data_IF_895066615180
#
_entry.id   IF_895066615180
#
_cell.length_a   1.000
_cell.length_b   1.000
_cell.length_c   1.000
_cell.angle_alpha   90.00
_cell.angle_beta   90.00
_cell.angle_gamma   90.00
#
_symmetry.space_group_name_H-M   'P 1'
#
loop_
_entity.id
_entity.type
_entity.pdbx_description
1 polymer ?
#
# COMPACT_ATOMS: atom_id res chain seq x y z
N UNK A 1 -8.86 -7.76 12.34
CA UNK A 1 -8.19 -6.82 11.65
C UNK A 1 -9.19 -6.98 10.42
N UNK A 2 -9.24 -7.24 9.62
CA UNK A 2 -10.25 -7.87 8.27
C UNK A 2 -11.67 -7.71 8.12
N UNK A 3 -11.91 -8.11 9.37
CA UNK A 3 -13.22 -7.99 9.49
C UNK A 3 -13.93 -6.56 8.53
N UNK A 4 -13.76 -5.31 9.23
CA UNK A 4 -14.04 -4.27 8.89
C UNK A 4 -13.71 -4.01 7.20
N UNK A 5 -12.76 -3.93 6.65
CA UNK A 5 -12.33 -4.27 5.27
C UNK A 5 -13.40 -5.00 4.65
N UNK A 6 -13.51 -6.64 4.91
CA UNK A 6 -14.37 -7.46 4.25
C UNK A 6 -15.88 -6.70 4.62
N UNK A 7 -16.26 -6.29 5.14
CA UNK A 7 -17.64 -5.86 5.56
C UNK A 7 -17.74 -4.85 4.31
N UNK A 8 -16.88 -3.56 4.34
CA UNK A 8 -16.31 -2.77 3.00
C UNK A 8 -16.89 -3.07 2.00
N UNK A 9 -15.55 -4.39 1.46
CA UNK A 9 -15.28 -5.10 0.34
C UNK A 9 -17.02 -5.34 -0.04
N UNK A 10 -17.40 -6.10 0.64
CA UNK A 10 -19.43 -6.63 -0.06
C UNK A 10 -20.01 -5.40 0.00
N UNK A 11 -20.02 -4.34 0.34
CA UNK A 11 -20.75 -3.50 0.21
C UNK A 11 -20.56 -2.42 -0.78
N UNK A 12 -18.76 -2.79 -1.61
CA UNK A 12 -18.41 -1.97 -2.65
C UNK A 12 -17.74 -3.21 -3.28
N UNK A 13 -18.06 -4.32 -4.45
CA UNK A 13 -17.69 -4.99 -4.88
C UNK A 13 -16.45 -4.35 -5.76
N UNK A 14 -15.07 -5.21 -5.74
CA UNK A 14 -13.86 -5.16 -6.07
C UNK A 14 -13.29 -6.02 -6.97
N UNK A 15 -12.67 -5.89 -7.98
CA UNK A 15 -12.05 -7.50 -8.62
C UNK A 15 -10.33 -6.94 -8.83
N UNK A 16 -9.54 -8.06 -8.05
CA UNK A 16 -8.39 -8.05 -7.85
C UNK A 16 -7.17 -8.91 -9.11
N UNK A 17 -6.35 -8.46 -9.61
CA UNK A 17 -5.60 -9.42 -10.45
C UNK A 17 -4.53 -9.74 -9.82
N UNK A 18 -4.30 -11.13 -10.20
CA UNK A 18 -3.29 -11.79 -9.70
C UNK A 18 -2.53 -12.02 -10.89
N UNK A 19 -1.18 -11.84 -10.72
CA UNK A 19 0.05 -12.24 -11.76
C UNK A 19 0.75 -13.37 -11.84
N UNK A 20 -0.12 -14.15 -10.98
CA UNK A 20 1.26 -15.24 -10.47
C UNK A 20 -0.01 -16.58 -10.57
N UNK A 21 -0.95 -17.00 -11.63
CA UNK A 21 -2.45 -17.72 -11.76
C UNK A 21 -1.97 -19.06 -11.34
N UNK A 22 -0.75 -19.79 -11.55
CA UNK A 22 -0.55 -21.46 -11.35
C UNK A 22 -0.05 -21.37 -10.00
N UNK A 23 0.32 -20.31 -9.34
CA UNK A 23 0.94 -20.37 -8.06
C UNK A 23 -0.02 -21.24 -7.20
N UNK A 24 0.06 -22.26 -6.03
CA UNK A 24 -0.48 -22.89 -5.13
C UNK A 24 -1.35 -21.47 -3.73
N UNK A 25 -0.47 -20.58 -3.41
CA UNK A 25 -1.00 -19.97 -2.44
C UNK A 25 -2.10 -19.08 -3.18
N UNK A 26 -2.04 -18.50 -4.03
CA UNK A 26 -2.50 -17.17 -5.04
C UNK A 26 -4.13 -18.03 -5.55
N UNK A 27 -4.57 -19.36 -5.89
CA UNK A 27 -4.68 -20.32 -6.11
C UNK A 27 -6.25 -20.53 -5.15
N UNK A 28 -5.49 -20.60 -3.59
CA UNK A 28 -5.95 -21.15 -2.59
C UNK A 28 -6.37 -20.16 -1.92
N UNK A 29 -6.01 -18.72 -2.18
CA UNK A 29 -6.32 -17.73 -1.84
C UNK A 29 -7.94 -17.18 -2.82
N UNK A 30 -7.63 -17.12 -3.81
CA UNK A 30 -8.54 -16.99 -4.80
C UNK A 30 -9.79 -17.67 -4.52
N UNK A 31 -9.85 -19.14 -4.14
CA UNK A 31 -10.85 -19.65 -4.09
C UNK A 31 -11.64 -19.43 -2.90
N UNK A 32 -10.99 -18.86 -1.58
CA UNK A 32 -11.31 -18.58 -0.23
C UNK A 32 -12.21 -17.41 -0.90
N UNK A 33 -11.67 -16.30 -1.46
CA UNK A 33 -12.33 -14.83 -1.53
C UNK A 33 -13.42 -14.94 -2.63
N UNK A 34 -13.52 -15.75 -3.38
CA UNK A 34 -14.43 -16.29 -4.51
C UNK A 34 -15.62 -16.87 -3.77
N UNK A 35 -15.47 -17.77 -2.85
CA UNK A 35 -16.25 -19.06 -1.89
C UNK A 35 -16.79 -17.72 -0.81
N UNK A 36 -16.21 -16.89 -0.24
CA UNK A 36 -16.84 -16.08 0.84
C UNK A 36 -17.87 -14.78 0.29
N UNK A 37 -17.21 -14.71 -1.64
CA UNK A 37 -17.83 -13.45 -1.82
C UNK A 37 -17.50 -12.13 -1.72
N UNK A 38 -16.68 -11.85 -1.18
CA UNK A 38 -15.40 -10.70 -0.94
C UNK A 38 -14.93 -10.04 -2.08
N UNK A 39 -14.38 -10.91 -3.43
CA UNK A 39 -13.76 -10.17 -4.46
C UNK A 39 -13.92 -10.86 -5.79
N UNK A 40 -14.41 -10.14 -6.42
CA UNK A 40 -13.73 -10.91 -8.04
C UNK A 40 -12.69 -11.07 -8.32
N UNK A 41 -12.19 -11.76 -8.73
CA UNK A 41 -10.80 -12.43 -9.20
C UNK A 41 -10.61 -12.70 -10.57
N UNK A 42 -9.36 -12.08 -10.98
CA UNK A 42 -9.12 -12.30 -12.33
C UNK A 42 -7.29 -12.74 -11.99
N UNK A 43 -7.11 -14.30 -12.74
CA UNK A 43 -6.19 -15.39 -12.81
C UNK A 43 -5.17 -14.91 -13.78
N UNK A 44 -4.21 -14.48 -14.07
CA UNK A 44 -3.58 -14.30 -15.19
C UNK A 44 -2.90 -15.97 -15.46
N UNK A 45 -2.75 -16.03 -16.60
CA UNK A 45 -1.82 -17.67 -17.12
C UNK A 45 -2.59 -18.13 -17.91
N UNK A 46 -1.80 -19.15 -19.13
CA UNK A 46 -2.54 -20.56 -19.45
C UNK A 46 -3.64 -20.68 -19.33
N UNK A 47 -5.08 -20.90 -19.56
CA UNK A 47 -5.96 -21.80 -18.94
C UNK A 47 -6.35 -23.41 -18.76
N UNK A 48 -5.43 -24.03 -19.49
CA UNK A 48 -5.49 -24.80 -19.09
C UNK A 48 -4.29 -25.43 -18.16
N UNK A 49 -3.02 -24.61 -17.98
CA UNK A 49 -2.09 -24.36 -16.64
C UNK A 49 -2.51 -24.31 -15.49
N UNK A 50 -3.27 -23.42 -15.70
CA UNK A 50 -3.96 -22.83 -14.44
C UNK A 50 -5.25 -23.57 -13.57
N UNK A 51 -5.58 -24.34 -14.85
CA UNK A 51 -7.00 -25.22 -14.19
C UNK A 51 -6.55 -26.59 -13.99
N UNK A 52 -5.46 -26.84 -14.40
CA UNK A 52 -4.76 -28.41 -13.88
C UNK A 52 -3.86 -27.65 -12.65
N UNK A 53 -3.23 -26.61 -12.34
CA UNK A 53 -2.38 -26.58 -11.02
C UNK A 53 -3.93 -26.35 -9.66
N UNK A 54 -5.03 -25.57 -10.39
CA UNK A 54 -6.24 -26.00 -9.23
C UNK A 54 -6.87 -26.99 -8.92
N UNK A 55 -6.82 -27.90 -9.81
CA UNK A 55 -7.59 -29.24 -9.68
C UNK A 55 -6.74 -29.87 -8.58
N UNK A 56 -4.99 -29.92 -9.13
CA UNK A 56 -3.81 -30.69 -8.38
C UNK A 56 -4.22 -29.74 -6.95
N UNK A 57 -4.32 -28.85 -6.58
CA UNK A 57 -4.21 -27.98 -5.50
C UNK A 57 -6.16 -28.10 -4.45
N UNK A 58 -6.75 -28.95 -5.26
CA UNK A 58 -8.38 -29.03 -4.71
C UNK A 58 -9.16 -27.70 -4.66
N UNK A 59 -8.94 -26.52 -5.46
CA UNK A 59 -9.47 -25.61 -4.91
C UNK A 59 -10.60 -25.16 -6.19
N UNK A 60 -11.72 -24.66 -5.88
CA UNK A 60 -12.90 -24.38 -6.97
C UNK A 60 -12.11 -23.12 -7.67
N UNK A 61 -12.12 -22.69 -8.44
CA UNK A 61 -11.96 -21.25 -9.36
C UNK A 61 -12.59 -20.98 -10.23
N UNK A 62 -13.90 -21.63 -10.56
CA UNK A 62 -14.95 -21.25 -11.35
C UNK A 62 -15.59 -19.95 -11.42
N UNK A 63 -15.51 -19.54 -10.17
CA UNK A 63 -16.13 -17.93 -10.28
C UNK A 63 -15.07 -16.78 -10.49
N UNK A 64 -13.52 -17.57 -10.68
CA UNK A 64 -12.23 -16.71 -11.37
C UNK A 64 -12.49 -16.34 -13.18
N UNK A 65 -12.13 -15.40 -13.44
CA UNK A 65 -12.07 -14.73 -14.63
C UNK A 65 -10.33 -15.19 -14.97
N UNK A 66 -10.27 -16.10 -16.13
CA UNK A 66 -8.65 -16.77 -16.12
C UNK A 66 -8.10 -16.06 -17.88
N UNK A 67 -7.08 -15.29 -17.97
CA UNK A 67 -6.52 -14.12 -18.77
C UNK A 67 -5.12 -14.58 -19.32
N UNK A 68 -5.01 -14.96 -20.73
CA UNK A 68 -3.72 -15.36 -21.10
C UNK A 68 -3.19 -14.14 -22.32
N UNK A 69 -2.11 -13.99 -21.02
CA UNK A 69 -1.73 -12.29 -21.64
C UNK A 69 -0.92 -12.73 -23.15
N UNK A 70 -0.75 -14.01 -23.25
CA UNK A 70 -0.66 -14.38 -24.70
C UNK A 70 -1.32 -14.35 -26.11
N UNK A 71 -2.62 -14.56 -25.65
CA UNK A 71 -3.91 -14.81 -26.16
C UNK A 71 -4.98 -14.05 -26.06
N UNK A 72 -4.86 -12.92 -25.64
CA UNK A 72 -5.75 -11.52 -25.00
C UNK A 72 -6.42 -10.81 -26.82
N UNK A 73 -7.56 -10.94 -26.40
CA UNK A 73 -8.03 -10.29 -28.11
C UNK A 73 -8.18 -8.91 -27.70
N UNK A 74 -8.25 -8.01 -26.29
CA UNK A 74 -7.51 -6.63 -26.21
C UNK A 74 -6.56 -6.01 -26.18
N UNK A 75 -5.15 -6.93 -26.94
CA UNK A 75 -3.93 -6.59 -26.87
C UNK A 75 -3.73 -5.75 -27.63
N UNK A 76 -3.80 -5.51 -29.14
CA UNK A 76 -3.71 -4.12 -29.47
C UNK A 76 -4.24 -3.05 -29.29
N UNK A 77 -5.05 -2.78 -28.48
CA UNK A 77 -5.82 -1.43 -27.40
C UNK A 77 -4.70 -1.13 -26.23
N UNK A 78 -4.65 -2.01 -25.70
CA UNK A 78 -3.38 -2.18 -24.31
C UNK A 78 -2.25 -1.81 -24.79
N UNK A 79 -1.78 -2.27 -26.31
CA UNK A 79 -0.14 -1.76 -26.74
C UNK A 79 -0.47 -0.44 -27.21
N UNK A 80 -1.54 -0.02 -27.58
CA UNK A 80 -1.19 1.43 -28.13
C UNK A 80 -1.45 2.49 -26.96
N UNK A 81 -2.44 2.13 -25.89
CA UNK A 81 -2.19 3.11 -24.50
C UNK A 81 -0.89 2.87 -23.75
N UNK A 82 -0.63 1.39 -23.78
CA UNK A 82 1.21 1.91 -23.18
C UNK A 82 2.13 2.59 -23.85
N UNK A 83 2.20 2.44 -25.38
CA UNK A 83 3.10 2.94 -25.86
C UNK A 83 2.46 4.67 -25.31
N UNK A 84 1.63 4.96 -25.46
CA UNK A 84 1.25 6.06 -25.47
C UNK A 84 1.66 6.80 -23.88
N UNK A 85 1.38 5.72 -23.11
CA UNK A 85 1.81 6.53 -21.41
C UNK A 85 3.23 6.21 -21.58
N UNK A 86 3.98 5.54 -22.22
CA UNK A 86 5.81 5.71 -21.97
C UNK A 86 6.21 6.81 -22.69
N UNK A 87 5.70 7.59 -23.93
CA UNK A 87 6.09 8.77 -24.33
C UNK A 87 6.89 8.50 -24.86
N UNK A 88 6.80 7.71 -25.68
CA UNK A 88 8.30 7.31 -27.16
C UNK A 88 9.41 6.47 -26.17
N UNK A 89 9.52 6.41 -25.12
CA UNK A 89 10.70 5.57 -24.41
C UNK A 89 10.58 3.82 -24.41
N UNK A 90 9.54 3.48 -25.61
CA UNK A 90 9.19 2.41 -25.79
C UNK A 90 8.96 1.52 -27.38
N UNK A 91 9.04 1.37 -28.13
CA UNK A 91 8.67 1.11 -29.05
C UNK A 91 7.54 0.05 -29.01
N UNK A 92 6.92 -0.11 -30.24
CA UNK A 92 5.36 -1.07 -30.13
C UNK A 92 6.01 -2.43 -30.02
N UNK A 93 7.25 -3.23 -30.68
CA UNK A 93 7.63 -4.26 -30.37
C UNK A 93 8.01 -4.66 -28.82
N UNK A 94 8.71 -3.30 -28.24
CA UNK A 94 9.05 -3.43 -27.11
C UNK A 94 7.74 -3.38 -26.14
N UNK A 95 7.18 -2.88 -26.21
CA UNK A 95 5.68 -2.72 -25.43
C UNK A 95 5.56 -4.27 -25.87
N UNK A 96 5.02 -5.04 -26.73
CA UNK A 96 4.53 -5.93 -27.12
C UNK A 96 5.14 -7.10 -26.10
N UNK A 97 6.48 -7.00 -25.88
CA UNK A 97 7.77 -7.82 -25.40
C UNK A 97 7.52 -7.79 -23.90
N UNK A 98 7.01 -6.70 -23.78
CA UNK A 98 6.77 -6.35 -21.88
C UNK A 98 5.77 -7.03 -21.65
N UNK A 99 4.62 -6.82 -22.50
CA UNK A 99 3.32 -6.88 -21.88
C UNK A 99 2.92 -8.65 -21.78
N UNK A 100 3.94 -9.60 -22.55
CA UNK A 100 3.89 -10.90 -22.27
C UNK A 100 3.77 -11.70 -21.15
N UNK A 101 4.54 -10.62 -20.15
CA UNK A 101 4.64 -10.61 -18.47
C UNK A 101 3.74 -10.56 -18.14
N UNK A 102 2.92 -11.35 -17.13
CA UNK A 102 2.23 -10.93 -16.42
C UNK A 102 2.44 -9.77 -15.30
N UNK A 103 3.13 -9.43 -14.88
CA UNK A 103 3.07 -7.67 -14.28
C UNK A 103 2.81 -6.54 -14.91
N UNK A 104 3.46 -6.62 -16.06
CA UNK A 104 3.52 -5.21 -17.77
C UNK A 104 1.57 -5.55 -17.55
N UNK A 105 1.30 -6.79 -17.92
CA UNK A 105 -0.20 -7.10 -18.28
C UNK A 105 -1.02 -6.82 -17.29
N UNK A 106 -0.97 -7.41 -15.95
CA UNK A 106 -1.77 -7.16 -15.02
C UNK A 106 -1.60 -5.17 -14.73
N UNK A 107 -0.87 -4.90 -14.49
CA UNK A 107 -0.88 -3.89 -14.79
C UNK A 107 -1.45 -3.15 -15.14
N UNK A 108 -1.30 -3.20 -16.82
CA UNK A 108 -2.01 -2.38 -17.73
C UNK A 108 -3.27 -3.34 -17.82
N UNK A 109 -3.60 -4.14 -16.90
CA UNK A 109 -5.23 -4.15 -16.92
C UNK A 109 -5.93 -3.22 -15.69
N UNK A 110 -5.23 -2.87 -14.68
CA UNK A 110 -5.75 -1.89 -13.69
C UNK A 110 -5.87 -0.57 -14.55
N UNK A 111 -5.03 -0.31 -15.23
CA UNK A 111 -4.37 0.85 -15.74
C UNK A 111 -5.74 1.03 -16.93
N UNK A 112 -6.20 0.14 -17.13
CA UNK A 112 -7.62 -0.07 -18.39
C UNK A 112 -8.84 -0.19 -17.90
N UNK A 113 -8.82 -0.20 -16.60
CA UNK A 113 -9.93 -0.48 -15.38
C UNK A 113 -10.85 -2.13 -15.48
N UNK A 114 -10.01 -2.87 -16.42
CA UNK A 114 -10.21 -4.55 -16.36
C UNK A 114 -10.02 -5.00 -14.99
N UNK A 115 -9.41 -4.46 -14.15
CA UNK A 115 -9.47 -4.88 -12.55
C UNK A 115 -8.94 -3.31 -12.28
N UNK A 116 -9.60 -3.49 -10.50
CA UNK A 116 -9.46 -2.18 -9.63
C UNK A 116 -7.83 -2.24 -8.90
N UNK A 117 -7.64 -3.35 -8.68
CA UNK A 117 -6.18 -3.62 -7.96
C UNK A 117 -4.83 -4.65 -8.68
N UNK A 118 -4.22 -4.94 -8.08
CA UNK A 118 -3.06 -5.90 -8.17
C UNK A 118 -2.50 -6.20 -7.27
N UNK A 119 -2.06 -7.74 -6.88
CA UNK A 119 -1.36 -8.53 -6.12
C UNK A 119 -0.18 -9.20 -6.64
N UNK A 120 0.77 -9.55 -6.57
CA UNK A 120 1.97 -10.11 -7.66
C UNK A 120 3.02 -9.90 -6.81
N UNK A 121 4.33 -10.88 -6.68
CA UNK A 121 5.55 -10.80 -6.62
C UNK A 121 5.68 -12.14 -5.33
N UNK A 122 4.76 -13.19 -5.56
CA UNK A 122 5.12 -13.80 -5.09
C UNK A 122 6.06 -15.38 -5.35
N UNK A 123 6.27 -15.11 -6.79
CA UNK A 123 7.46 -15.90 -7.59
C UNK A 123 8.81 -15.13 -7.99
N UNK A 124 8.71 -13.86 -8.33
CA UNK A 124 9.77 -13.00 -8.54
C UNK A 124 9.93 -11.66 -7.46
N UNK A 125 10.67 -10.57 -7.95
CA UNK A 125 11.49 -9.78 -7.46
C UNK A 125 10.24 -8.47 -7.27
N UNK A 126 10.65 -7.58 -5.64
CA UNK A 126 9.46 -6.01 -5.36
C UNK A 126 10.00 -5.53 -6.61
N UNK A 127 11.39 -5.41 -7.33
CA UNK A 127 11.69 -4.50 -8.88
C UNK A 127 10.45 -4.85 -9.88
N UNK A 128 10.52 -6.13 -10.19
CA UNK A 128 9.56 -6.61 -10.60
C UNK A 128 8.12 -6.33 -10.46
N UNK A 129 6.94 -5.90 -9.70
CA UNK A 129 6.14 -5.27 -9.10
C UNK A 129 5.75 -3.65 -9.50
N UNK A 130 7.19 -3.06 -8.06
CA UNK A 130 6.90 -2.23 -8.73
C UNK A 130 7.06 -1.03 -9.98
N UNK A 131 8.25 -1.59 -10.67
CA UNK A 131 8.84 -1.39 -11.94
C UNK A 131 7.71 -0.84 -12.51
N UNK A 132 6.73 -1.53 -13.20
CA UNK A 132 5.26 -1.68 -13.94
C UNK A 132 4.27 -0.84 -13.47
N UNK A 133 4.21 -0.51 -11.87
CA UNK A 133 3.91 0.16 -11.35
C UNK A 133 3.75 1.63 -11.69
N UNK A 134 5.29 2.05 -11.26
CA UNK A 134 5.56 3.51 -11.33
C UNK A 134 5.73 3.93 -12.92
N UNK A 135 5.86 2.97 -13.83
CA UNK A 135 5.79 3.15 -15.18
C UNK A 135 4.62 3.39 -15.74
N UNK A 136 3.68 3.13 -15.16
CA UNK A 136 1.76 2.90 -15.55
C UNK A 136 1.06 3.20 -15.19
N UNK A 137 0.84 3.15 -13.93
CA UNK A 137 -0.03 3.64 -12.77
C UNK A 137 -0.14 5.13 -12.29
N UNK A 138 1.39 5.00 -11.52
CA UNK A 138 1.70 6.44 -11.61
C UNK A 138 1.70 6.97 -10.19
N UNK A 139 2.09 8.26 -9.71
CA UNK A 139 1.68 8.50 -8.42
C UNK A 139 0.25 9.27 -8.74
N UNK A 140 -0.52 9.02 -7.68
CA UNK A 140 -1.83 10.16 -7.60
C UNK A 140 -1.36 11.52 -7.72
N UNK A 141 -2.94 12.36 -7.89
CA UNK A 141 -2.46 13.94 -8.03
C UNK A 141 -1.84 13.93 -6.52
N UNK A 142 -1.23 15.51 -6.51
CA UNK A 142 -0.26 15.45 -5.30
C UNK A 142 0.79 14.60 -4.46
N UNK A 143 1.16 13.47 -5.13
CA UNK A 143 1.56 12.89 -4.74
C UNK A 143 3.33 12.17 -5.46
N UNK A 144 4.31 12.67 -5.38
CA UNK A 144 5.74 12.82 -6.32
C UNK A 144 6.03 11.58 -6.10
N UNK A 145 6.23 10.89 -4.85
CA UNK A 145 6.26 9.07 -4.65
C UNK A 145 5.71 8.50 -4.23
N UNK A 146 6.41 6.96 -4.46
CA UNK A 146 5.88 6.04 -3.63
C UNK A 146 6.34 5.63 -2.86
N UNK A 147 5.87 5.41 -2.14
CA UNK A 147 6.71 4.92 -0.71
C UNK A 147 5.34 3.51 0.09
N UNK A 148 6.33 3.00 1.29
CA UNK A 148 5.95 1.44 1.90
C UNK A 148 5.37 1.68 3.05
N UNK A 149 4.55 1.34 3.50
CA UNK A 149 4.14 1.07 5.02
C UNK A 149 4.04 -0.46 5.25
N UNK A 150 4.06 -0.98 6.72
CA UNK A 150 4.01 -2.21 7.18
C UNK A 150 3.75 -2.10 8.41
N UNK A 151 2.22 -2.76 8.50
CA UNK A 151 1.59 -2.55 9.93
C UNK A 151 1.49 -3.82 10.39
N UNK A 152 2.12 -3.63 11.54
CA UNK A 152 3.07 -4.85 12.93
C UNK A 152 1.52 -4.64 13.61
N UNK A 153 0.86 -6.14 13.68
CA UNK A 153 0.33 -6.56 14.65
C UNK A 153 0.58 -7.75 15.92
N UNK A 154 0.17 -7.78 16.91
CA UNK A 154 0.38 -8.39 17.93
C UNK A 154 -0.79 -8.62 18.75
N UNK A 155 -1.62 -9.43 18.67
CA UNK A 155 -2.75 -9.51 19.72
C UNK A 155 -3.57 -8.09 19.24
N UNK A 156 -4.18 -7.54 20.11
CA UNK A 156 -4.97 -6.21 19.84
C UNK A 156 -4.69 -4.72 19.02
N UNK A 157 -2.99 -5.25 19.83
CA UNK A 157 -2.32 -4.01 19.68
C UNK A 157 -1.66 -4.09 17.68
N UNK A 158 -1.84 -2.78 17.39
CA UNK A 158 -1.81 -2.48 15.77
C UNK A 158 -0.55 -1.43 15.99
N UNK A 159 0.37 -1.27 14.88
CA UNK A 159 1.35 0.29 14.63
C UNK A 159 1.83 0.04 13.03
N UNK A 160 2.32 1.23 12.60
CA UNK A 160 2.52 1.27 11.53
C UNK A 160 3.79 1.63 11.64
N UNK A 161 4.74 1.28 10.50
CA UNK A 161 6.23 1.73 10.44
C UNK A 161 6.15 1.80 8.68
N UNK A 162 6.72 3.37 8.44
CA UNK A 162 7.14 3.56 6.94
C UNK A 162 8.32 4.63 7.11
N UNK A 163 8.91 4.47 5.85
CA UNK A 163 8.81 3.54 4.61
C UNK A 163 10.07 2.83 4.80
N UNK A 164 9.59 1.33 4.99
CA UNK A 164 10.53 0.35 5.12
C UNK A 164 11.06 -0.57 3.51
N UNK A 165 10.96 -0.20 2.45
CA UNK A 165 10.50 -0.87 1.44
C UNK A 165 11.35 -0.12 0.04
N UNK A 166 11.33 0.85 0.20
CA UNK A 166 11.05 1.76 -1.27
C UNK A 166 11.94 3.20 -1.77
N UNK A 167 11.82 4.05 -0.52
CA UNK A 167 12.58 5.23 -0.44
C UNK A 167 14.12 4.93 0.07
N UNK A 168 15.27 4.76 0.02
CA UNK A 168 16.60 4.63 0.08
C UNK A 168 16.93 5.74 1.59
N UNK A 169 17.18 7.07 0.46
CA UNK A 169 17.50 8.49 1.81
C UNK A 169 16.22 9.13 1.44
N UNK A 170 15.29 9.22 1.91
CA UNK A 170 14.04 10.30 1.78
C UNK A 170 14.56 11.35 1.92
N UNK A 171 13.77 12.56 0.91
CA UNK A 171 14.92 13.44 1.67
C UNK A 171 13.31 14.21 2.38
N UNK A 172 13.39 15.85 3.27
CA UNK A 172 12.27 16.58 4.00
C UNK A 172 11.00 16.32 2.97
N UNK A 173 10.79 16.58 1.86
CA UNK A 173 9.50 16.48 1.11
C UNK A 173 8.92 14.90 1.50
N UNK A 174 9.97 14.17 0.77
CA UNK A 174 9.65 12.68 1.07
C UNK A 174 8.85 12.23 2.35
N UNK A 175 10.06 12.40 3.21
CA UNK A 175 9.25 12.66 4.31
C UNK A 175 7.64 13.03 4.87
N UNK A 176 8.08 13.98 4.56
CA UNK A 176 6.25 14.66 4.43
C UNK A 176 5.26 13.88 3.86
N UNK A 177 5.43 13.16 2.75
CA UNK A 177 4.42 12.35 1.78
C UNK A 177 4.74 10.66 2.37
N UNK A 178 5.69 10.39 3.19
CA UNK A 178 5.64 9.15 3.70
C UNK A 178 4.98 9.38 4.88
N UNK A 179 4.83 10.29 5.73
CA UNK A 179 3.82 10.24 6.82
C UNK A 179 2.34 10.71 6.87
N UNK A 180 2.19 11.65 6.04
CA UNK A 180 0.63 11.72 5.21
C UNK A 180 0.42 10.18 4.98
N UNK A 181 0.61 9.83 4.46
CA UNK A 181 0.31 8.12 3.55
C UNK A 181 -0.09 7.30 4.28
N UNK A 182 1.34 6.80 5.04
CA UNK A 182 1.41 6.49 6.22
C UNK A 182 0.37 6.35 7.38
N UNK A 183 -0.09 7.64 7.94
CA UNK A 183 -0.92 7.91 8.78
C UNK A 183 -2.17 7.41 7.58
N UNK A 184 -2.14 7.80 6.67
CA UNK A 184 -3.66 7.21 5.61
C UNK A 184 -4.11 5.89 5.59
N UNK A 185 -3.05 5.09 5.22
CA UNK A 185 -3.07 3.52 5.67
C UNK A 185 -3.30 3.38 6.53
N UNK A 186 -2.50 3.55 8.25
CA UNK A 186 -2.73 3.09 9.22
C UNK A 186 -4.54 3.40 9.86
N UNK A 187 -4.98 4.25 9.13
CA UNK A 187 -6.69 4.58 9.73
C UNK A 187 -7.69 3.42 9.01
N UNK A 188 -6.87 2.88 7.60
CA UNK A 188 -7.47 1.90 6.79
C UNK A 188 -7.93 0.57 7.69
N UNK A 189 -6.81 0.44 8.16
CA UNK A 189 -6.21 -0.78 9.53
C UNK A 189 -6.92 -0.42 11.09
N UNK A 190 -7.92 0.75 10.90
CA UNK A 190 -8.65 0.80 12.01
C UNK A 190 -7.41 1.59 13.16
N UNK A 191 -6.07 2.61 13.12
CA UNK A 191 -5.56 3.07 13.84
C UNK A 191 -5.86 4.24 13.94
N UNK A 192 -6.31 5.10 14.83
CA UNK A 192 -6.31 6.29 14.93
C UNK A 192 -4.47 7.06 15.01
N UNK A 193 -4.23 7.34 14.02
CA UNK A 193 -2.62 7.87 13.97
C UNK A 193 -1.49 8.94 15.04
N UNK A 194 -1.45 8.74 15.75
CA UNK A 194 -0.15 9.19 16.28
C UNK A 194 1.14 9.12 15.87
N UNK A 195 1.68 10.18 14.95
CA UNK A 195 3.27 9.90 14.31
C UNK A 195 4.23 10.49 14.83
N UNK A 196 4.80 9.77 15.25
CA UNK A 196 6.62 9.74 15.45
C UNK A 196 7.50 9.99 14.08
N UNK A 197 8.12 11.09 14.24
CA UNK A 197 8.96 11.26 12.90
C UNK A 197 10.42 10.46 13.94
N UNK A 198 10.86 9.53 13.67
CA UNK A 198 12.16 9.45 14.54
C UNK A 198 12.87 9.51 14.04
N UNK A 199 14.09 9.74 15.18
CA UNK A 199 15.61 10.50 14.99
C UNK A 199 16.13 9.31 16.48
N UNK A 200 17.48 9.77 16.50
CA UNK A 200 18.56 9.59 17.57
C UNK A 200 18.64 10.94 18.59
N UNK A 201 18.00 11.98 18.02
CA UNK A 201 17.99 13.01 18.97
C UNK A 201 16.06 13.55 19.28
N UNK A 202 15.64 14.07 19.96
CA UNK A 202 14.34 14.28 20.55
C UNK A 202 14.76 15.76 20.66
N UNK A 203 13.93 16.80 19.97
CA UNK A 203 13.37 18.02 20.40
C UNK A 203 15.04 18.87 20.49
N UNK A 204 16.02 18.77 19.56
CA UNK A 204 16.99 18.96 19.77
C UNK A 204 17.95 19.04 20.51
N UNK A 205 18.28 17.67 20.95
CA UNK A 205 18.96 17.02 21.82
C UNK A 205 20.71 16.66 21.18
N UNK A 206 20.25 16.26 19.79
CA UNK A 206 21.21 15.94 19.03
C UNK A 206 21.63 17.20 17.99
N UNK A 207 22.53 16.58 17.30
CA UNK A 207 22.86 17.67 16.21
C UNK A 207 23.64 16.84 14.95
N UNK A 208 22.78 17.52 13.51
CA UNK A 208 23.48 16.53 12.18
C UNK A 208 22.40 16.75 11.20
N UNK A 209 22.96 16.52 9.91
CA UNK A 209 22.24 16.54 8.83
C UNK A 209 20.43 15.82 8.87
N UNK A 210 20.79 14.74 8.93
CA UNK A 210 19.79 13.54 9.98
C UNK A 210 18.68 14.25 10.57
N UNK A 211 19.22 14.82 11.33
CA UNK A 211 17.64 15.30 12.64
C UNK A 211 17.18 16.56 11.98
N UNK A 212 18.35 17.65 11.51
CA UNK A 212 17.66 19.02 10.97
C UNK A 212 16.77 18.38 10.13
N UNK A 213 16.89 17.02 8.84
CA UNK A 213 16.13 16.62 7.67
C UNK A 213 14.44 16.39 8.97
N UNK A 214 15.03 16.01 9.51
CA UNK A 214 13.17 14.85 10.55
C UNK A 214 12.90 16.12 11.07
N UNK A 215 13.46 17.22 11.49
CA UNK A 215 12.93 18.17 12.34
C UNK A 215 12.22 19.13 11.01
N UNK A 216 13.10 19.46 10.40
CA UNK A 216 12.46 20.33 9.04
C UNK A 216 10.65 19.63 8.26
N UNK A 217 11.20 18.26 7.98
CA UNK A 217 10.15 17.22 7.95
C UNK A 217 8.84 17.38 8.86
N UNK A 218 9.20 17.69 9.88
CA UNK A 218 7.94 17.47 11.03
C UNK A 218 6.88 18.82 10.76
N UNK A 219 7.60 20.09 10.94
CA UNK A 219 7.39 21.21 10.42
C UNK A 219 6.46 21.61 9.56
N UNK A 220 7.29 20.82 8.37
CA UNK A 220 6.37 20.71 6.72
C UNK A 220 4.85 20.01 6.97
N UNK A 221 4.78 18.74 8.08
CA UNK A 221 4.00 18.32 7.97
C UNK A 221 2.67 18.94 9.10
N UNK A 222 3.55 19.19 9.76
CA UNK A 222 2.41 20.16 10.69
C UNK A 222 1.49 21.45 10.14
N UNK A 223 2.79 21.81 9.69
CA UNK A 223 1.65 23.11 8.32
C UNK A 223 0.66 22.74 6.83
N UNK A 224 1.07 21.39 6.53
CA UNK A 224 0.20 20.51 5.27
C UNK A 224 -0.66 20.10 5.62
N UNK A 225 -0.55 19.28 7.09
CA UNK A 225 -1.76 18.26 7.73
C UNK A 225 -2.02 18.79 9.13
N UNK A 226 -2.86 19.78 9.77
CA UNK A 226 -2.80 20.35 10.99
C UNK A 226 -3.87 19.29 11.90
N UNK A 227 -4.25 18.59 11.19
CA UNK A 227 -5.41 17.91 11.50
C UNK A 227 -4.57 16.66 12.23
N UNK A 228 -3.63 15.90 11.64
CA UNK A 228 -2.61 14.89 11.86
C UNK A 228 -2.06 15.06 13.53
N UNK A 229 -1.99 14.19 14.30
CA UNK A 229 -1.14 14.64 15.39
C UNK A 229 0.28 13.72 14.90
N UNK A 230 1.21 14.98 14.72
CA UNK A 230 3.01 14.50 14.69
C UNK A 230 3.16 15.12 15.42
N UNK A 231 4.71 14.03 16.18
CA UNK A 231 5.60 15.26 16.95
C UNK A 231 7.17 14.30 16.25
N UNK A 232 7.96 15.28 16.46
CA UNK A 232 9.22 15.08 16.25
C UNK A 232 9.80 16.41 15.48
N UNK A 233 11.70 15.99 15.77
CA UNK A 233 11.89 14.85 15.83
C UNK A 233 12.15 13.91 17.34
N UNK A 234 12.22 12.75 17.15
CA UNK A 234 11.98 12.35 18.59
C UNK A 234 12.86 10.65 18.10
N UNK A 235 13.32 10.36 19.78
CA UNK A 235 13.57 9.27 19.68
C UNK A 235 12.80 8.39 20.19
N UNK A 236 12.79 7.31 19.61
CA UNK A 236 12.00 6.04 19.78
C UNK A 236 11.61 5.39 20.75
N UNK A 237 12.24 5.40 22.21
CA UNK A 237 11.60 5.24 23.63
C UNK A 237 10.82 6.65 24.17
N UNK A 238 11.41 7.76 23.54
CA UNK A 238 10.41 8.47 23.97
C UNK A 238 8.81 8.45 23.26
N UNK A 239 8.63 7.87 22.20
CA UNK A 239 7.83 8.24 21.32
C UNK A 239 6.73 7.51 22.00
N UNK A 240 7.45 6.17 22.63
CA UNK A 240 6.64 4.96 22.70
C UNK A 240 6.09 5.05 24.54
N UNK A 241 7.14 4.81 25.49
CA UNK A 241 7.06 5.29 26.75
C UNK A 241 7.05 6.59 27.59
N UNK A 242 5.74 6.84 28.52
CA UNK A 242 5.37 7.43 28.96
C UNK A 242 5.96 8.50 29.95
N UNK A 243 6.75 7.60 30.56
CA UNK A 243 8.24 8.21 31.60
C UNK A 243 8.74 8.81 30.80
N UNK A 244 9.63 8.13 29.71
CA UNK A 244 10.41 8.94 28.45
C UNK A 244 9.60 9.92 27.93
N UNK A 245 8.61 10.20 27.73
CA UNK A 245 7.95 11.21 27.37
C UNK A 245 7.96 12.33 27.87
N UNK A 246 7.17 12.05 29.23
CA UNK A 246 6.92 13.22 30.45
C UNK A 246 8.28 14.21 30.89
N UNK A 247 9.80 13.56 30.53
CA UNK A 247 11.18 14.21 30.68
C UNK A 247 11.71 14.93 29.36
N UNK A 248 11.44 14.14 28.05
CA UNK A 248 12.01 14.70 26.79
C UNK A 248 11.27 15.08 25.95
N UNK A 249 9.93 15.15 26.39
CA UNK A 249 9.13 15.73 25.28
C UNK A 249 7.42 16.50 25.85
N UNK A 250 7.87 17.57 27.19
CA UNK A 250 6.41 17.67 28.14
C UNK A 250 5.16 17.91 27.46
N UNK A 251 4.40 17.92 27.49
CA UNK A 251 3.17 17.77 26.93
C UNK A 251 3.02 17.57 25.32
N UNK A 252 3.66 16.91 24.74
CA UNK A 252 3.38 16.57 23.62
C UNK A 252 1.74 15.48 23.28
N UNK A 253 1.21 15.47 22.52
CA UNK A 253 -0.02 14.93 22.31
C UNK A 253 0.66 13.43 21.21
N UNK A 254 1.79 13.02 21.22
CA UNK A 254 2.39 12.06 20.60
C UNK A 254 3.16 11.02 21.73
N UNK A 255 4.00 11.82 22.19
CA UNK A 255 5.14 11.48 22.92
C UNK A 255 4.40 10.52 23.86
N UNK A 256 5.06 9.05 24.05
CA UNK A 256 4.42 7.74 24.93
C UNK A 256 3.36 7.13 24.82
N UNK A 257 2.93 7.47 23.46
CA UNK A 257 1.77 6.97 23.19
C UNK A 257 1.70 6.74 21.45
N UNK A 258 2.46 6.97 21.00
CA UNK A 258 2.68 6.90 19.01
C UNK A 258 2.54 5.39 18.69
N UNK A 259 2.24 5.53 17.54
CA UNK A 259 1.27 3.94 16.97
C UNK A 259 2.17 3.96 15.30
N UNK A 260 2.59 4.93 15.08
CA UNK A 260 2.89 5.21 13.57
C UNK A 260 4.17 6.03 13.21
N UNK A 261 5.14 5.37 13.04
CA UNK A 261 6.37 5.24 13.09
C UNK A 261 7.02 5.59 11.74
N UNK A 262 7.42 6.95 11.51
CA UNK A 262 8.41 7.51 9.99
C UNK A 262 9.75 7.76 10.14
N UNK A 263 10.75 6.93 9.36
CA UNK A 263 11.99 6.41 9.95
C UNK A 263 12.56 7.59 9.08
N UNK A 264 13.92 7.78 9.20
CA UNK A 264 14.99 9.46 8.34
C UNK A 264 15.40 8.21 7.33
N UNK A 265 15.58 6.83 6.97
CA UNK A 265 16.01 6.29 5.91
C UNK A 265 15.47 4.54 5.96
N UNK A 266 15.70 3.98 5.06
CA UNK A 266 15.54 2.80 5.37
C UNK A 266 16.38 2.09 5.62
N UNK A 267 17.39 2.43 5.81
CA UNK A 267 18.16 1.15 6.85
C UNK A 267 17.81 0.96 8.31
N UNK A 268 17.11 2.33 8.98
CA UNK A 268 16.91 2.17 10.23
C UNK A 268 15.53 1.41 9.98
N UNK A 269 14.29 2.23 9.07
CA UNK A 269 13.32 1.31 8.85
C UNK A 269 13.01 0.10 8.66
N UNK A 270 13.68 -0.84 7.68
CA UNK A 270 13.76 -2.43 7.53
C UNK A 270 14.18 -2.94 8.72
N UNK A 271 15.10 -2.50 9.22
CA UNK A 271 16.34 -2.90 10.40
C UNK A 271 15.40 -3.00 11.51
N UNK A 272 14.74 -2.02 11.65
CA UNK A 272 13.49 -1.51 13.08
C UNK A 272 12.26 -2.59 12.70
N UNK A 273 11.52 -3.13 11.59
CA UNK A 273 10.37 -3.65 11.37
C UNK A 273 10.67 -5.10 11.75
N UNK A 274 11.74 -5.81 11.10
CA UNK A 274 12.44 -6.67 11.54
C UNK A 274 12.72 -7.23 12.83
N UNK A 275 13.80 -6.31 13.66
CA UNK A 275 13.67 -6.85 14.72
C UNK A 275 12.32 -6.57 15.61
N UNK A 276 11.16 -5.88 15.61
CA UNK A 276 10.16 -5.71 16.30
C UNK A 276 9.12 -7.31 15.86
N UNK A 277 9.03 -7.55 14.38
CA UNK A 277 8.76 -8.42 14.26
C UNK A 277 9.20 -10.13 14.82
N UNK A 278 10.71 -9.92 14.30
CA UNK A 278 11.59 -11.23 14.99
C UNK A 278 11.38 -11.54 16.32
N UNK A 279 12.06 -10.39 17.63
CA UNK A 279 11.98 -10.08 18.35
C UNK A 279 10.94 -9.42 19.39
N UNK A 280 10.11 -8.32 18.80
CA UNK A 280 9.06 -8.23 19.60
C UNK A 280 7.95 -9.21 19.56
N UNK A 281 7.67 -10.17 18.56
CA UNK A 281 6.65 -11.35 18.08
C UNK A 281 5.42 -10.87 17.56
N UNK A 282 5.86 -9.49 16.64
CA UNK A 282 4.62 -8.58 15.78
C UNK A 282 4.77 -9.54 14.54
N UNK A 283 3.53 -9.91 13.93
CA UNK A 283 2.87 -10.49 12.61
C UNK A 283 3.15 -9.10 11.84
N UNK A 284 3.96 -8.91 10.47
CA UNK A 284 4.26 -8.03 9.96
C UNK A 284 3.21 -8.22 8.21
N UNK A 285 2.43 -7.14 8.10
CA UNK A 285 1.53 -7.15 7.20
C UNK A 285 1.63 -5.91 6.47
N UNK A 286 2.57 -6.50 4.99
CA UNK A 286 2.80 -5.63 3.96
C UNK A 286 4.11 -5.87 3.50
N UNK A 287 4.69 -5.44 2.27
CA UNK A 287 4.67 -3.74 2.24
C UNK A 287 3.48 -3.34 1.97
N UNK A 288 2.84 -2.40 1.70
CA UNK A 288 1.53 -2.02 1.46
C UNK A 288 2.13 -0.85 0.69
N UNK A 289 2.22 -0.81 -0.47
CA UNK A 289 2.65 0.42 -1.07
C UNK A 289 1.51 1.51 -1.47
N UNK A 290 2.26 2.81 -1.17
CA UNK A 290 1.58 4.06 -1.41
C UNK A 290 1.77 5.15 -1.88
N UNK A 291 0.85 5.75 -2.39
CA UNK A 291 1.09 7.02 -3.24
C UNK A 291 0.62 6.79 -4.69
N UNK A 292 0.29 5.30 -4.78
CA UNK A 292 -0.07 4.73 -6.05
C UNK A 292 -1.42 5.63 -6.74
N UNK A 293 -1.75 6.22 -8.08
CA UNK A 293 -2.67 6.34 -9.01
C UNK A 293 -3.98 4.75 -8.98
N UNK A 294 -3.28 3.69 -8.39
CA UNK A 294 -4.20 2.25 -8.01
C UNK A 294 -3.62 1.83 -7.41
N UNK A 295 -4.31 0.80 -6.87
CA UNK A 295 -2.98 -0.25 -5.80
C UNK A 295 -2.56 -1.18 -6.55
N UNK A 296 -1.59 -1.21 -6.43
CA UNK A 296 -0.29 -2.35 -6.64
C UNK A 296 0.54 -2.73 -5.49
N UNK A 297 0.12 -4.01 -5.09
CA UNK A 297 0.95 -4.37 -3.73
C UNK A 297 1.97 -5.58 -4.44
N UNK A 298 2.96 -5.75 -3.53
CA UNK A 298 4.00 -6.86 -3.55
C UNK A 298 3.85 -7.50 -2.48
N UNK A 299 3.33 -9.04 -2.80
CA UNK A 299 4.48 -9.89 -1.88
C UNK A 299 5.93 -10.80 -2.10
N UNK A 300 6.08 -11.28 -0.60
CA UNK A 300 6.85 -12.05 -0.16
C UNK A 300 7.15 -12.87 -1.38
N UNK A 301 8.23 -13.18 -1.85
CA UNK A 301 8.23 -15.30 -2.36
C UNK A 301 8.05 -15.80 -1.34
N UNK A 302 8.57 -15.16 -0.14
CA UNK A 302 8.39 -16.33 1.28
C UNK A 302 6.85 -16.19 1.64
N UNK A 303 6.07 -15.93 1.03
CA UNK A 303 4.76 -16.28 1.36
C UNK A 303 4.14 -16.60 1.92
N UNK A 304 3.14 -17.54 2.88
CA UNK A 304 2.03 -18.29 2.64
C UNK A 304 0.51 -17.91 2.24
N UNK A 305 -0.24 -18.65 2.03
CA UNK A 305 -2.00 -18.57 1.59
C UNK A 305 -2.22 -17.74 2.43
N UNK A 306 -2.09 -17.81 3.78
CA UNK A 306 -2.83 -16.55 4.82
C UNK A 306 -2.81 -15.32 4.45
N UNK A 307 -1.03 -14.86 4.26
CA UNK A 307 -0.59 -13.64 4.04
C UNK A 307 -1.44 -13.33 2.30
N UNK A 308 -1.07 -14.24 1.68
CA UNK A 308 -1.62 -13.73 0.13
C UNK A 308 -3.41 -13.42 0.58
N UNK A 309 -3.97 -14.14 1.05
CA UNK A 309 -5.75 -13.78 1.56
C UNK A 309 -5.90 -12.50 2.23
N UNK A 310 -4.80 -12.02 2.95
CA UNK A 310 -5.13 -11.09 3.95
C UNK A 310 -4.58 -9.74 3.16
N UNK A 311 -3.30 -10.15 2.23
CA UNK A 311 -3.40 -8.84 1.57
C UNK A 311 -3.63 -8.63 0.30
N UNK A 312 -4.53 -9.22 -0.06
CA UNK A 312 -5.39 -9.28 -1.48
C UNK A 312 -6.84 -8.44 -0.82
N UNK A 313 -7.14 -8.37 0.40
CA UNK A 313 -8.44 -7.86 1.25
C UNK A 313 -7.20 -6.10 1.44
N UNK A 314 -6.48 -6.13 1.73
CA UNK A 314 -5.76 -4.76 2.19
C UNK A 314 -5.92 -4.25 0.80
N UNK A 315 -5.25 -4.85 -0.17
CA UNK A 315 -5.21 -3.98 -1.69
C UNK A 315 -6.24 -3.50 -2.31
N UNK A 316 -7.51 -4.54 -1.90
CA UNK A 316 -8.78 -3.93 -2.70
C UNK A 316 -9.22 -3.01 -2.01
N UNK A 317 -9.08 -2.73 -0.35
CA UNK A 317 -9.47 -2.34 0.72
C UNK A 317 -8.89 -1.11 0.21
N UNK A 318 -7.90 -0.36 -0.52
CA UNK A 318 -7.32 0.65 -0.88
C UNK A 318 -7.74 1.32 -1.95
N UNK A 319 -8.86 -0.14 -3.19
CA UNK A 319 -9.20 0.64 -3.74
C UNK A 319 -10.25 1.71 -4.00
N UNK A 320 -10.83 1.08 -2.57
CA UNK A 320 -12.29 1.84 -2.30
C UNK A 320 -12.40 3.53 -1.60
N UNK A 321 -12.88 4.44 -2.57
CA UNK A 321 -12.90 5.67 -2.19
C UNK A 321 -13.35 6.15 -0.71
N UNK A 322 -12.41 7.25 -0.25
CA UNK A 322 -12.84 7.69 1.42
C UNK A 322 -14.56 8.07 1.17
N UNK A 323 -14.64 8.51 0.34
CA UNK A 323 -16.25 8.97 0.29
C UNK A 323 -17.45 7.32 0.23
N UNK A 324 -16.89 6.60 0.09
CA UNK A 324 -18.00 5.40 0.03
C UNK A 324 -17.71 4.68 1.24
N UNK A 325 -16.37 4.42 1.97
CA UNK A 325 -16.60 4.09 3.65
C UNK A 325 -17.67 4.84 4.62
N UNK A 326 -18.26 4.08 4.52
CA UNK A 326 -19.90 4.49 5.54
C UNK A 326 -19.29 4.13 6.51
N UNK A 327 -19.30 5.77 7.88
CA UNK A 327 -19.05 5.13 9.03
C UNK A 327 -20.02 4.75 10.20
N UNK A 328 -19.17 3.82 11.08
CA UNK A 328 -20.28 3.18 12.21
C UNK A 328 -21.46 3.63 12.46
N UNK A 329 -21.89 5.07 12.14
CA UNK A 329 -23.15 5.56 12.42
C UNK A 329 -24.42 5.48 11.21
N UNK A 330 -24.07 5.38 9.95
CA UNK A 330 -24.27 5.54 8.45
C UNK A 330 -25.02 6.93 8.07
N UNK A 331 -23.91 8.21 8.62
CA UNK A 331 -24.18 9.30 8.82
C UNK A 331 -23.12 9.72 7.38
N UNK A 332 -23.05 9.80 6.22
CA UNK A 332 -22.31 10.67 5.37
C UNK A 332 -22.12 12.10 5.42
N UNK A 333 -20.89 12.49 5.95
CA UNK A 333 -20.48 13.67 6.07
C UNK A 333 -20.05 14.19 4.40
N UNK A 334 -21.24 15.10 4.28
CA UNK A 334 -21.23 16.31 2.97
C UNK A 334 -20.35 17.01 3.45
N UNK A 335 -19.13 16.76 3.31
CA UNK A 335 -18.29 17.89 2.63
C UNK A 335 -18.72 18.94 1.38
N UNK A 336 -18.84 19.88 1.45
CA UNK A 336 -19.55 20.99 0.27
C UNK A 336 -17.93 21.30 0.07
N UNK A 337 -17.77 20.78 -1.30
CA UNK A 337 -16.56 21.92 -2.17
C UNK A 337 -17.48 22.78 -2.40
N UNK A 338 -16.71 23.98 -1.79
CA UNK A 338 -17.02 25.63 -1.96
C UNK A 338 -16.62 25.83 -3.32
N UNK A 339 -17.32 25.38 -4.63
CA UNK A 339 -16.66 26.21 -5.70
C UNK A 339 -17.60 27.55 -5.69
N UNK A 340 -17.12 28.69 -5.95
CA UNK A 340 -17.41 29.78 -6.30
C UNK A 340 -17.34 30.29 -7.68
N UNK A 341 -18.90 30.16 -7.60
CA UNK A 341 -19.35 30.61 -9.23
C UNK A 341 -19.38 32.24 -8.96
N UNK A 342 -18.49 32.93 -9.57
CA UNK A 342 -18.45 34.55 -9.72
C UNK A 342 -19.18 34.68 -11.21
N UNK A 343 -20.32 34.47 -11.51
CA UNK A 343 -21.15 35.02 -12.44
C UNK A 343 -21.56 36.48 -12.69
N UNK A 344 -20.96 37.44 -12.87
CA UNK A 344 -21.37 38.58 -13.26
C UNK A 344 -21.65 38.66 -14.65
N UNK A 345 -22.89 39.54 -15.13
CA UNK A 345 -23.66 39.91 -15.94
C UNK A 345 -23.01 39.87 -17.53
#
# INVERSE_FOLDING_TARGET
MLTKMIETLKKNPRTIVYTEGTDKRILESAHRLTQEGILGVVLLGKPEEVKAAAKAGNFNIDACQIIDPENYEGIDAMVAEMVKLRKGKMTDEQVRAALSKSNYFGTMLVKMGGADCLLGGATYSTADTVRPALQLIKTKPGNNIVSSCFILVRGDEKIAMGDCAINIDPSEDDLVEIAIESAKTAKIFGIDPKVAMLSYSTLGSGKGPSVTKVANATKKIKEAAPELAVEGEIQFDASVSPEVAEVKCPGSPVAGQANTFIFPDINAANIGYKIASRLGGYTAVGPVLQGLNAPINDLSRGCNAEEVYSMSIVTAALSVPEEEKVDEEGIRSYRKSGGRNNARC
#
